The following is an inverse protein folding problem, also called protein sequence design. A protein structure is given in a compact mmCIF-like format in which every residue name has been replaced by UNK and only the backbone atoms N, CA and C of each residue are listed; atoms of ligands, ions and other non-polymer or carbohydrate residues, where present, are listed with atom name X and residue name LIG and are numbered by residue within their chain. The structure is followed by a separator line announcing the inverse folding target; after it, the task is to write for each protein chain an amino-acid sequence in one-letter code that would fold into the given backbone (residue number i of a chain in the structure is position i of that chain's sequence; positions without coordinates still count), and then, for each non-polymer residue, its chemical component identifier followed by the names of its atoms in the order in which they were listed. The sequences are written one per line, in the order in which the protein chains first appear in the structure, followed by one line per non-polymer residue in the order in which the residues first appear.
data_IF_136880007716
#
_entry.id   IF_136880007716
#
_cell.length_a   1.000
_cell.length_b   1.000
_cell.length_c   1.000
_cell.angle_alpha   90.00
_cell.angle_beta   90.00
_cell.angle_gamma   90.00
#
_symmetry.space_group_name_H-M   'P 1'
#
loop_
_entity.id
_entity.type
_entity.pdbx_description
1 polymer ?
#
# COMPACT_ATOMS: atom_id res chain seq x y z
N UNK A 1 -64.90 -32.93 -14.16
CA UNK A 1 -64.37 -33.53 -12.89
C UNK A 1 -64.08 -32.15 -12.22
N UNK A 2 -65.18 -31.60 -11.35
CA UNK A 2 -64.96 -30.43 -9.84
C UNK A 2 -63.91 -30.98 -9.32
N UNK A 3 -63.30 -29.65 -8.35
CA UNK A 3 -63.51 -28.88 -7.61
C UNK A 3 -62.62 -27.22 -7.59
N UNK A 4 -63.31 -26.54 -7.67
CA UNK A 4 -63.91 -25.34 -6.37
C UNK A 4 -62.93 -25.34 -5.30
N UNK A 5 -62.96 -23.62 -5.67
CA UNK A 5 -61.89 -23.02 -4.33
C UNK A 5 -61.80 -21.80 -4.67
N UNK A 6 -62.68 -20.68 -4.52
CA UNK A 6 -62.78 -19.61 -4.67
C UNK A 6 -63.09 -19.23 -2.91
N UNK A 7 -63.09 -18.37 -2.26
CA UNK A 7 -63.75 -17.35 -1.33
C UNK A 7 -62.64 -15.83 -0.81
N UNK A 8 -63.51 -14.71 -1.18
CA UNK A 8 -62.62 -13.60 -0.83
C UNK A 8 -62.73 -12.75 0.29
N UNK A 9 -62.89 -11.59 0.86
CA UNK A 9 -61.99 -11.34 1.22
C UNK A 9 -62.02 -10.68 2.78
N UNK A 10 -60.99 -9.60 3.46
CA UNK A 10 -61.00 -8.68 4.41
C UNK A 10 -60.26 -7.45 4.33
N UNK A 11 -61.18 -6.38 4.44
CA UNK A 11 -60.11 -5.11 4.76
C UNK A 11 -60.19 -4.92 6.13
N UNK A 12 -59.23 -3.94 6.43
CA UNK A 12 -58.95 -3.58 7.54
C UNK A 12 -57.23 -2.57 7.45
N UNK A 13 -57.44 -1.64 7.00
CA UNK A 13 -56.34 -0.59 7.57
C UNK A 13 -56.13 0.22 8.80
N UNK A 14 -55.51 0.80 9.45
CA UNK A 14 -54.23 1.24 9.42
C UNK A 14 -53.75 1.54 11.05
N UNK A 15 -52.30 1.50 10.86
CA UNK A 15 -51.79 1.85 12.50
C UNK A 15 -50.13 2.87 11.57
N UNK A 16 -50.71 3.89 12.04
CA UNK A 16 -49.34 4.98 11.37
C UNK A 16 -48.57 4.87 12.82
N UNK A 17 -47.35 4.55 12.26
CA UNK A 17 -45.52 4.81 13.40
C UNK A 17 -45.01 5.58 12.08
N UNK A 18 -44.95 6.88 12.51
CA UNK A 18 -44.01 7.92 11.83
C UNK A 18 -42.99 7.01 12.65
N UNK A 19 -41.83 7.13 11.88
CA UNK A 19 -40.58 6.87 12.12
C UNK A 19 -39.97 7.61 11.11
N UNK A 20 -39.59 9.24 11.23
CA UNK A 20 -38.85 10.09 9.89
C UNK A 20 -37.28 9.36 9.44
N UNK A 21 -37.32 8.82 8.54
CA UNK A 21 -36.75 8.71 7.59
C UNK A 21 -35.23 9.43 7.83
N UNK A 22 -34.75 9.19 8.87
CA UNK A 22 -33.22 9.79 8.54
C UNK A 22 -32.99 9.89 7.41
N UNK A 23 -32.76 11.29 6.93
CA UNK A 23 -32.37 11.35 5.44
C UNK A 23 -30.25 10.92 5.42
N UNK A 24 -30.35 9.64 5.12
CA UNK A 24 -28.95 9.06 4.56
C UNK A 24 -28.66 9.80 3.49
N UNK A 25 -27.56 10.34 3.64
CA UNK A 25 -26.47 10.13 2.21
C UNK A 25 -26.65 9.48 1.63
N UNK A 26 -27.38 9.26 0.22
CA UNK A 26 -27.31 8.12 -0.30
C UNK A 26 -26.09 8.16 -0.81
N UNK A 27 -25.31 7.01 -0.25
CA UNK A 27 -24.01 6.57 -0.35
C UNK A 27 -23.92 5.70 -1.43
N UNK A 28 -24.21 5.75 -2.61
CA UNK A 28 -24.34 4.88 -3.53
C UNK A 28 -22.72 4.37 -3.99
N UNK A 29 -21.72 5.35 -3.69
CA UNK A 29 -20.53 5.02 -3.16
C UNK A 29 -19.60 4.16 -2.52
N UNK A 30 -20.17 4.01 -1.53
CA UNK A 30 -19.89 3.25 -0.68
C UNK A 30 -20.28 1.78 -0.83
N UNK A 31 -21.76 1.72 -0.98
CA UNK A 31 -22.70 0.36 -1.73
C UNK A 31 -21.54 -0.29 -3.19
N UNK A 32 -20.86 0.85 -3.98
CA UNK A 32 -19.65 0.29 -4.50
C UNK A 32 -18.17 0.23 -4.41
N UNK A 33 -18.42 0.27 -2.92
CA UNK A 33 -16.80 -0.41 -2.20
C UNK A 33 -17.23 -1.46 -1.15
N UNK A 34 -18.73 -1.94 -1.33
CA UNK A 34 -19.24 -3.12 0.12
C UNK A 34 -18.85 -4.40 -1.14
N UNK A 35 -17.73 -4.70 -0.64
CA UNK A 35 -17.47 -6.20 -1.06
C UNK A 35 -18.28 -7.11 0.06
N UNK A 36 -19.47 -8.00 -0.99
CA UNK A 36 -19.85 -8.67 -0.14
C UNK A 36 -19.13 -9.89 0.66
N UNK A 37 -19.57 -10.37 1.99
CA UNK A 37 -19.02 -11.78 2.68
C UNK A 37 -17.51 -10.96 3.57
N UNK A 38 -16.60 -11.98 3.85
CA UNK A 38 -15.23 -12.47 4.29
C UNK A 38 -14.40 -11.60 3.36
N UNK A 39 -14.25 -12.29 1.81
CA UNK A 39 -13.30 -12.70 1.14
C UNK A 39 -12.39 -13.58 1.63
N UNK A 40 -12.63 -13.81 2.74
CA UNK A 40 -11.70 -15.38 3.04
C UNK A 40 -11.82 -16.23 3.00
N UNK A 41 -11.24 -17.51 2.73
CA UNK A 41 -10.90 -19.10 2.33
C UNK A 41 -10.26 -19.56 2.66
N UNK A 42 -9.92 -21.27 2.09
CA UNK A 42 -9.17 -22.07 3.09
C UNK A 42 -8.33 -22.27 2.21
N UNK A 43 -6.64 -22.43 2.04
CA UNK A 43 -5.08 -22.29 1.84
C UNK A 43 -4.55 -23.56 2.16
N UNK A 44 -3.34 -23.59 1.49
CA UNK A 44 -2.38 -24.85 2.03
C UNK A 44 -1.75 -23.70 3.57
N UNK A 45 -1.73 -22.73 3.69
CA UNK A 45 -1.50 -21.51 4.81
C UNK A 45 -2.72 -21.43 5.56
N UNK A 46 -4.00 -22.28 5.66
CA UNK A 46 -5.28 -21.86 6.54
C UNK A 46 -5.82 -20.75 6.04
N UNK A 47 -7.13 -20.62 6.84
CA UNK A 47 -8.06 -19.48 6.14
C UNK A 47 -7.19 -18.14 6.12
N UNK A 48 -7.42 -17.40 5.04
CA UNK A 48 -6.47 -16.72 4.16
C UNK A 48 -7.29 -15.43 3.14
N UNK A 49 -6.69 -14.40 3.12
CA UNK A 49 -7.23 -13.84 1.90
C UNK A 49 -6.17 -13.21 0.48
N UNK A 50 -6.46 -13.36 -0.60
CA UNK A 50 -5.00 -12.53 -1.31
C UNK A 50 -6.15 -11.47 -1.57
N UNK A 51 -4.67 -10.48 -1.80
CA UNK A 51 -4.27 -9.06 -2.22
C UNK A 51 -4.32 -9.18 -3.99
N UNK A 52 -5.07 -9.02 -4.56
CA UNK A 52 -4.62 -8.69 -6.24
C UNK A 52 -4.05 -7.32 -6.28
N UNK A 53 -2.99 -6.79 -6.70
CA UNK A 53 -2.93 -5.17 -6.42
C UNK A 53 -2.05 -4.98 -8.05
N UNK A 54 -2.26 -3.72 -8.93
CA UNK A 54 -1.61 -3.22 -9.69
C UNK A 54 -1.02 -2.05 -9.45
N UNK A 55 0.47 -2.34 -9.43
CA UNK A 55 1.19 -0.77 -8.95
C UNK A 55 1.60 -0.14 -10.32
N UNK A 56 2.01 1.18 -10.45
CA UNK A 56 2.58 2.12 -10.97
C UNK A 56 3.91 1.55 -11.22
N UNK A 57 4.92 2.57 -12.29
CA UNK A 57 6.07 2.20 -12.25
C UNK A 57 7.42 2.68 -10.97
N UNK A 58 6.67 3.28 -9.68
CA UNK A 58 6.82 4.11 -8.72
C UNK A 58 6.24 3.13 -7.61
N UNK A 59 5.66 1.97 -8.04
CA UNK A 59 4.82 1.10 -6.59
C UNK A 59 4.00 1.29 -6.35
N UNK A 60 3.51 2.37 -6.58
CA UNK A 60 1.99 3.39 -5.76
C UNK A 60 1.10 2.42 -6.50
N UNK A 61 0.19 1.99 -5.90
CA UNK A 61 -0.91 1.26 -5.77
C UNK A 61 -2.03 2.24 -6.80
N UNK A 62 -2.43 1.49 -7.84
CA UNK A 62 -3.67 1.80 -8.94
C UNK A 62 -4.86 1.09 -8.73
N UNK A 63 -4.97 -0.41 -8.66
CA UNK A 63 -5.91 -1.19 -8.30
C UNK A 63 -5.77 -2.33 -7.31
N UNK A 64 -7.08 -2.60 -6.74
CA UNK A 64 -7.24 -3.64 -5.58
C UNK A 64 -7.97 -4.42 -5.61
N UNK A 65 -7.77 -5.93 -5.87
CA UNK A 65 -9.13 -6.81 -5.43
C UNK A 65 -8.92 -7.19 -4.66
N UNK A 66 -10.10 -8.09 -3.52
CA UNK A 66 -9.73 -9.18 -2.70
C UNK A 66 -10.51 -10.31 -2.80
N UNK A 67 -9.96 -12.06 -3.20
CA UNK A 67 -10.35 -12.55 -2.81
C UNK A 67 -9.93 -13.99 -2.07
N UNK A 68 -11.21 -14.97 -1.58
CA UNK A 68 -10.62 -15.86 -0.76
C UNK A 68 -9.22 -16.63 -0.93
N UNK A 69 -8.87 -17.10 -0.36
CA UNK A 69 -7.30 -17.69 -0.34
C UNK A 69 -7.64 -19.18 -1.28
N UNK A 70 -8.34 -19.37 -1.73
CA UNK A 70 -8.20 -20.71 -2.66
C UNK A 70 -8.58 -20.16 -4.15
N UNK A 71 -9.14 -18.86 -4.47
CA UNK A 71 -9.22 -18.39 -5.57
C UNK A 71 -8.15 -18.47 -6.30
N UNK A 72 -8.36 -18.66 -7.38
CA UNK A 72 -6.90 -18.34 -8.60
C UNK A 72 -6.76 -17.07 -9.16
N UNK A 73 -5.01 -16.84 -9.58
CA UNK A 73 -4.74 -15.50 -9.39
C UNK A 73 -5.15 -14.79 -10.70
N UNK A 74 -5.04 -16.05 -11.90
CA UNK A 74 -4.93 -15.47 -13.03
C UNK A 74 -6.70 -14.63 -13.60
N UNK A 75 -7.90 -14.89 -13.19
CA UNK A 75 -8.90 -14.19 -13.16
C UNK A 75 -8.94 -12.59 -13.32
N UNK A 76 -8.10 -12.82 -11.88
CA UNK A 76 -7.84 -11.43 -11.38
C UNK A 76 -7.14 -10.29 -11.82
N UNK A 77 -6.58 -10.54 -12.92
CA UNK A 77 -5.85 -9.50 -14.11
C UNK A 77 -7.11 -8.61 -14.66
N UNK A 78 -8.44 -9.20 -14.31
CA UNK A 78 -9.61 -8.33 -14.60
C UNK A 78 -9.15 -6.37 -13.83
N UNK A 79 -8.62 -6.98 -12.94
CA UNK A 79 -8.20 -5.65 -11.93
C UNK A 79 -7.51 -3.98 -12.77
N UNK A 80 -6.77 -4.91 -14.14
CA UNK A 80 -6.41 -3.77 -14.86
C UNK A 80 -7.85 -2.48 -15.46
N UNK A 81 -8.97 -2.90 -15.44
CA UNK A 81 -9.95 -2.78 -16.02
C UNK A 81 -10.39 -1.17 -15.03
N UNK A 82 -10.09 -1.75 -13.80
CA UNK A 82 -10.10 -0.45 -13.03
C UNK A 82 -8.92 0.50 -12.78
N UNK A 83 -7.98 0.50 -13.52
CA UNK A 83 -6.81 1.39 -13.50
C UNK A 83 -7.16 2.36 -14.78
N UNK A 84 -6.94 3.64 -13.92
CA UNK A 84 -7.49 5.04 -14.78
C UNK A 84 -6.17 5.73 -14.27
N UNK A 85 -5.61 6.28 -15.21
CA UNK A 85 -4.38 7.42 -15.06
C UNK A 85 -5.08 8.65 -15.88
N UNK A 86 -5.67 9.93 -15.06
CA UNK A 86 -5.75 10.81 -15.05
C UNK A 86 -4.89 11.93 -16.42
N UNK A 87 -5.05 12.44 -17.34
CA UNK A 87 -3.83 13.05 -18.54
C UNK A 87 -3.83 14.63 -17.81
N UNK A 88 -2.45 15.52 -17.66
CA UNK A 88 -3.04 16.72 -17.69
C UNK A 88 -3.32 17.53 -18.80
N UNK A 89 -3.98 17.92 -18.63
CA UNK A 89 -5.22 18.43 -19.76
C UNK A 89 -6.67 17.80 -20.19
N UNK A 90 -7.15 18.13 -21.56
CA UNK A 90 -8.42 17.65 -21.98
C UNK A 90 -8.45 16.36 -22.15
N UNK A 91 -9.25 15.41 -22.71
CA UNK A 91 -9.35 14.10 -22.56
C UNK A 91 -9.76 13.18 -21.77
N UNK A 92 -10.43 12.03 -22.73
CA UNK A 92 -9.93 10.66 -21.87
C UNK A 92 -9.18 10.10 -20.92
N UNK A 93 -9.22 9.89 -19.87
CA UNK A 93 -7.92 9.07 -18.44
C UNK A 93 -7.45 8.22 -19.37
N UNK A 94 -6.11 7.97 -19.18
CA UNK A 94 -5.53 6.81 -20.15
C UNK A 94 -5.67 5.18 -19.03
N UNK A 95 -6.55 4.66 -19.79
CA UNK A 95 -6.95 3.05 -19.28
C UNK A 95 -6.25 1.99 -20.20
N UNK A 96 -4.99 2.49 -20.78
CA UNK A 96 -4.19 1.52 -21.25
C UNK A 96 -3.28 1.35 -21.25
N UNK A 97 -2.13 0.33 -20.27
CA UNK A 97 -0.83 0.71 -20.03
C UNK A 97 0.15 -0.01 -21.30
N UNK A 98 1.46 1.03 -21.43
CA UNK A 98 2.22 -0.18 -22.31
C UNK A 98 2.89 -1.67 -21.84
N UNK A 99 2.83 -1.81 -21.23
CA UNK A 99 3.08 -3.28 -20.54
C UNK A 99 2.60 -3.21 -19.38
N UNK A 100 2.34 -4.73 -19.12
CA UNK A 100 2.23 -5.49 -17.79
C UNK A 100 2.98 -6.25 -17.44
N UNK A 101 3.26 -6.07 -16.10
CA UNK A 101 4.63 -7.44 -15.61
C UNK A 101 3.73 -7.80 -14.45
N UNK A 102 4.26 -9.03 -14.99
CA UNK A 102 2.99 -10.26 -13.82
C UNK A 102 3.45 -11.68 -13.17
N UNK A 103 3.16 -12.06 -12.10
CA UNK A 103 3.50 -13.03 -11.58
C UNK A 103 3.12 -14.09 -12.74
N UNK A 104 4.10 -15.20 -12.91
CA UNK A 104 3.85 -16.85 -13.28
C UNK A 104 2.48 -17.51 -13.40
N UNK A 105 1.66 -16.88 -12.29
CA UNK A 105 0.07 -17.08 -12.15
C UNK A 105 -0.57 -16.84 -12.93
N UNK A 106 -0.68 -15.68 -13.53
CA UNK A 106 -1.00 -14.69 -14.90
C UNK A 106 -0.55 -15.28 -15.77
N UNK A 107 -0.02 -15.95 -16.33
CA UNK A 107 0.55 -16.46 -17.62
C UNK A 107 -0.16 -17.30 -17.99
N UNK A 108 -1.84 -17.26 -18.11
CA UNK A 108 -2.56 -18.24 -19.26
C UNK A 108 -2.40 -17.45 -20.20
N UNK A 109 -2.55 -18.73 -21.52
CA UNK A 109 -2.77 -18.52 -23.46
C UNK A 109 -4.22 -17.23 -22.60
N UNK A 110 -4.86 -17.69 -22.32
CA UNK A 110 -6.25 -16.74 -22.43
C UNK A 110 -5.71 -15.38 -22.42
N UNK A 111 -5.09 -15.23 -21.00
CA UNK A 111 -4.90 -13.64 -20.65
C UNK A 111 -4.03 -13.05 -21.48
N UNK A 112 -3.25 -13.75 -22.00
CA UNK A 112 -1.67 -13.38 -22.99
C UNK A 112 -2.54 -12.72 -24.16
N UNK A 113 -3.42 -14.00 -24.81
CA UNK A 113 -4.62 -13.65 -26.15
C UNK A 113 -4.75 -11.85 -25.83
N UNK A 114 -6.12 -11.82 -24.36
CA UNK A 114 -6.74 -10.59 -24.25
C UNK A 114 -5.62 -9.00 -23.71
N UNK A 115 -4.38 -9.64 -23.47
CA UNK A 115 -3.99 -8.31 -23.38
C UNK A 115 -3.24 -7.90 -24.82
N UNK A 116 -2.68 -9.27 -25.55
CA UNK A 116 -2.49 -9.09 -26.88
C UNK A 116 -3.48 -8.39 -27.91
N UNK A 117 -4.46 -8.28 -27.66
CA UNK A 117 -5.71 -7.72 -28.68
C UNK A 117 -6.17 -6.22 -28.19
N UNK A 118 -6.07 -6.32 -27.00
CA UNK A 118 -5.71 -4.63 -26.21
C UNK A 118 -4.52 -3.83 -26.82
N UNK A 119 -3.76 -4.89 -27.54
CA UNK A 119 -2.43 -4.12 -27.56
C UNK A 119 -1.29 -3.81 -26.58
N UNK A 120 -1.63 -4.52 -25.31
CA UNK A 120 -0.75 -4.03 -24.10
C UNK A 120 0.14 -5.11 -24.20
N UNK A 121 1.69 -4.84 -23.75
CA UNK A 121 3.03 -5.79 -23.85
C UNK A 121 2.40 -6.37 -22.45
N UNK A 122 3.39 -7.34 -22.95
CA UNK A 122 3.13 -8.49 -21.69
C UNK A 122 4.17 -9.32 -21.23
N UNK A 123 4.89 -9.29 -20.11
CA UNK A 123 6.32 -9.71 -19.65
C UNK A 123 5.46 -10.73 -18.16
N UNK A 124 6.15 -12.14 -18.40
CA UNK A 124 5.46 -12.54 -17.29
C UNK A 124 6.29 -14.54 -17.78
N UNK A 125 7.13 -15.08 -16.90
CA UNK A 125 7.60 -16.42 -16.71
C UNK A 125 6.10 -17.45 -17.50
N UNK A 126 6.75 -18.29 -17.97
CA UNK A 126 5.97 -19.29 -18.44
C UNK A 126 5.53 -20.22 -17.38
N UNK A 127 4.42 -21.25 -16.98
CA UNK A 127 4.14 -21.74 -16.00
C UNK A 127 4.77 -23.31 -16.78
N UNK A 128 5.50 -23.91 -15.74
CA UNK A 128 6.51 -25.17 -15.90
C UNK A 128 5.32 -26.15 -16.39
N UNK A 129 4.04 -26.33 -16.22
CA UNK A 129 3.17 -27.40 -16.86
C UNK A 129 2.95 -27.25 -18.18
N UNK A 130 2.67 -25.92 -18.49
CA UNK A 130 2.04 -24.60 -19.87
C UNK A 130 3.70 -25.49 -20.48
N UNK A 131 4.75 -25.05 -20.60
CA UNK A 131 5.94 -26.06 -21.30
C UNK A 131 5.67 -27.37 -20.94
N UNK A 132 5.49 -28.04 -20.30
CA UNK A 132 5.70 -29.31 -20.62
C UNK A 132 4.41 -30.21 -21.34
N UNK A 133 3.19 -29.26 -21.60
CA UNK A 133 2.35 -29.61 -22.33
C UNK A 133 2.26 -29.41 -23.53
N UNK A 134 3.23 -28.07 -24.03
CA UNK A 134 3.83 -27.35 -25.28
C UNK A 134 4.47 -28.15 -26.00
N UNK A 135 5.38 -28.66 -24.87
CA UNK A 135 6.66 -29.88 -24.98
C UNK A 135 5.79 -31.22 -25.81
N UNK A 136 4.74 -31.88 -24.84
CA UNK A 136 4.07 -33.19 -25.03
C UNK A 136 3.41 -32.87 -26.55
N UNK A 137 2.88 -31.88 -27.14
CA UNK A 137 2.03 -32.05 -28.18
C UNK A 137 3.63 -31.63 -29.37
N UNK A 138 4.82 -31.60 -28.83
CA UNK A 138 5.49 -31.59 -30.45
C UNK A 138 5.01 -30.37 -30.87
N UNK A 139 5.60 -30.39 -32.66
CA UNK A 139 5.33 -29.71 -33.40
C UNK A 139 3.82 -28.55 -32.95
N UNK A 140 2.94 -29.62 -32.98
CA UNK A 140 1.58 -28.76 -33.04
C UNK A 140 1.53 -27.89 -31.73
N UNK A 141 2.35 -28.23 -30.76
CA UNK A 141 2.76 -27.30 -29.18
C UNK A 141 2.59 -25.75 -29.54
N UNK A 142 3.74 -25.10 -30.85
CA UNK A 142 3.99 -24.22 -31.21
C UNK A 142 5.14 -23.63 -30.65
N UNK A 143 5.55 -22.14 -30.47
CA UNK A 143 6.44 -21.42 -29.80
C UNK A 143 6.44 -21.43 -28.56
N UNK A 144 7.17 -21.37 -27.50
CA UNK A 144 7.20 -21.07 -26.05
C UNK A 144 7.00 -19.27 -26.39
N UNK A 145 6.43 -18.57 -25.33
CA UNK A 145 5.99 -17.30 -25.18
C UNK A 145 7.63 -16.32 -24.98
N UNK A 146 7.59 -15.29 -25.66
CA UNK A 146 8.97 -14.54 -25.35
C UNK A 146 8.96 -14.07 -23.85
N UNK A 147 9.91 -13.86 -23.51
CA UNK A 147 10.13 -13.57 -21.96
C UNK A 147 11.75 -12.66 -22.38
N UNK A 148 11.66 -11.73 -21.54
CA UNK A 148 12.71 -10.70 -21.41
C UNK A 148 12.78 -10.55 -19.36
N UNK A 149 13.60 -11.26 -19.35
CA UNK A 149 14.35 -11.18 -18.22
C UNK A 149 14.62 -10.19 -17.19
N UNK A 150 15.46 -9.18 -18.67
CA UNK A 150 15.51 -7.66 -17.79
C UNK A 150 14.53 -6.60 -17.51
N UNK A 151 13.28 -7.04 -18.70
CA UNK A 151 11.87 -6.06 -18.26
C UNK A 151 11.27 -6.94 -16.96
N UNK A 152 11.16 -8.12 -16.53
CA UNK A 152 11.27 -8.84 -15.95
C UNK A 152 11.56 -8.09 -14.11
N UNK A 153 12.83 -7.86 -14.31
CA UNK A 153 13.44 -7.44 -12.66
C UNK A 153 12.69 -6.20 -12.30
N UNK A 154 11.51 -5.12 -13.11
CA UNK A 154 10.61 -4.21 -12.59
C UNK A 154 9.73 -5.36 -12.05
N UNK A 155 9.48 -6.56 -12.12
CA UNK A 155 8.82 -7.17 -11.18
C UNK A 155 8.76 -6.26 -9.89
N UNK A 156 9.88 -6.36 -9.26
CA UNK A 156 10.37 -5.76 -8.03
C UNK A 156 9.52 -4.94 -7.42
N UNK A 157 8.69 -3.98 -8.51
CA UNK A 157 8.15 -2.47 -8.07
C UNK A 157 7.09 -2.99 -7.36
N UNK A 158 6.08 -4.01 -7.73
CA UNK A 158 5.06 -4.60 -6.43
C UNK A 158 5.83 -5.27 -5.53
N UNK A 159 6.84 -5.84 -5.20
CA UNK A 159 7.13 -6.76 -3.95
C UNK A 159 7.32 -5.14 -3.20
N UNK A 160 7.93 -4.22 -3.34
CA UNK A 160 8.34 -3.14 -2.54
C UNK A 160 6.90 -2.00 -2.26
N UNK A 161 6.02 -2.27 -2.67
CA UNK A 161 4.22 -1.80 -2.75
C UNK A 161 4.04 -2.62 -1.13
N UNK A 162 3.90 -3.96 -1.77
CA UNK A 162 3.29 -4.65 -0.77
C UNK A 162 4.72 -4.71 0.82
N UNK A 163 5.44 -4.57 0.49
CA UNK A 163 6.31 -4.23 2.17
C UNK A 163 6.16 -3.08 2.36
N UNK A 164 5.35 -1.93 1.96
CA UNK A 164 5.04 -0.61 2.10
C UNK A 164 3.57 -0.61 3.00
N UNK A 165 2.80 -1.50 2.21
CA UNK A 165 1.81 -2.27 2.72
C UNK A 165 1.79 -2.66 3.93
N UNK A 166 2.57 -3.05 4.17
CA UNK A 166 2.88 -4.32 5.61
C UNK A 166 3.52 -3.60 6.46
N UNK A 167 3.79 -2.44 6.09
CA UNK A 167 4.11 -1.61 7.59
C UNK A 167 2.93 -1.11 8.33
N UNK A 168 1.44 -1.21 7.36
CA UNK A 168 0.78 -0.59 8.48
C UNK A 168 0.04 -1.93 9.10
N UNK A 169 0.33 -2.37 10.36
CA UNK A 169 0.26 -3.50 10.88
C UNK A 169 -1.17 -4.22 10.75
N UNK A 170 -2.17 -3.02 11.08
CA UNK A 170 -3.42 -3.48 10.98
C UNK A 170 -3.95 -4.93 9.55
N UNK A 171 -3.11 -4.22 8.48
CA UNK A 171 -3.27 -4.74 6.98
C UNK A 171 -2.59 -6.09 7.29
N UNK A 172 -1.23 -6.40 7.53
CA UNK A 172 -0.71 -7.15 7.20
C UNK A 172 -1.28 -8.13 8.17
N UNK A 173 -1.66 -8.00 9.65
CA UNK A 173 -2.24 -9.09 10.39
C UNK A 173 -3.73 -9.07 10.09
N UNK A 174 -4.33 -8.06 9.56
CA UNK A 174 -5.91 -8.42 9.06
C UNK A 174 -6.90 -8.53 10.13
N UNK A 175 -7.11 -7.81 10.81
CA UNK A 175 -7.73 -7.90 11.89
C UNK A 175 -9.76 -7.83 11.32
N UNK A 176 -9.69 -7.18 10.06
CA UNK A 176 -11.24 -7.15 9.64
C UNK A 176 -11.97 -8.45 9.25
N UNK A 177 -12.75 -8.26 9.66
CA UNK A 177 -13.18 -9.76 9.29
C UNK A 177 -14.13 -9.41 7.83
N UNK A 178 -14.41 -8.54 7.50
CA UNK A 178 -15.74 -8.29 6.46
C UNK A 178 -14.69 -7.73 5.19
N UNK A 179 -14.57 -7.96 4.17
CA UNK A 179 -13.79 -7.88 2.78
C UNK A 179 -13.83 -6.49 2.94
N UNK A 180 -14.80 -5.75 2.42
CA UNK A 180 -15.27 -4.24 2.42
C UNK A 180 -14.40 -3.38 3.26
N UNK A 181 -14.29 -3.77 4.78
CA UNK A 181 -13.72 -3.06 5.76
C UNK A 181 -11.89 -3.23 5.74
N UNK A 182 -11.64 -4.64 5.33
CA UNK A 182 -10.26 -4.61 4.41
C UNK A 182 -9.70 -3.96 3.39
N UNK A 183 -10.68 -3.59 2.40
CA UNK A 183 -10.78 -3.47 0.91
C UNK A 183 -10.51 -1.78 1.58
N UNK A 184 -11.13 -1.04 2.64
CA UNK A 184 -11.10 0.59 2.71
C UNK A 184 -9.59 0.91 3.44
N UNK A 185 -9.07 -0.27 4.26
CA UNK A 185 -8.05 -0.09 4.94
C UNK A 185 -6.93 -0.11 3.99
N UNK A 186 -7.33 -0.86 2.80
CA UNK A 186 -6.00 -0.71 2.27
C UNK A 186 -5.94 0.47 0.95
N UNK A 187 -6.98 0.49 0.57
CA UNK A 187 -6.96 1.95 0.20
C UNK A 187 -7.21 3.34 1.17
N UNK A 188 -7.14 3.41 2.52
CA UNK A 188 -6.26 4.39 3.47
C UNK A 188 -4.86 4.47 2.93
N UNK A 189 -4.42 2.98 3.10
CA UNK A 189 -3.21 2.66 3.38
C UNK A 189 -2.43 3.87 1.70
N UNK A 190 -3.31 2.90 0.37
CA UNK A 190 -3.09 3.64 -0.49
C UNK A 190 -2.72 4.98 -0.90
N UNK A 191 -4.25 5.75 -0.30
CA UNK A 191 -3.87 7.06 -0.25
C UNK A 191 -2.82 7.77 0.37
N UNK A 192 -2.20 7.28 1.69
CA UNK A 192 -1.19 7.34 2.26
C UNK A 192 0.11 7.07 1.42
N UNK A 193 -0.17 6.20 0.88
CA UNK A 193 1.57 5.74 -0.02
C UNK A 193 1.41 7.03 -1.37
N UNK A 194 0.52 7.52 -2.09
CA UNK A 194 0.60 8.63 -2.85
C UNK A 194 0.39 9.68 -1.82
N UNK A 195 -0.30 10.24 -1.56
CA UNK A 195 0.26 11.70 -0.84
C UNK A 195 1.59 11.53 -0.04
N UNK A 196 2.46 10.74 -0.26
CA UNK A 196 3.73 10.56 0.38
C UNK A 196 4.73 10.88 -0.87
N UNK A 197 3.93 10.74 -2.02
CA UNK A 197 4.74 10.78 -3.43
C UNK A 197 4.42 11.82 -4.12
N UNK A 198 3.51 13.22 -3.89
CA UNK A 198 3.25 14.33 -4.77
C UNK A 198 4.29 14.79 -5.88
N UNK A 199 4.11 14.66 -6.79
CA UNK A 199 5.10 15.10 -8.14
C UNK A 199 5.60 16.71 -7.00
N UNK A 200 4.82 18.04 -6.78
CA UNK A 200 5.27 18.90 -6.11
C UNK A 200 6.74 18.22 -5.13
N UNK A 201 7.06 17.39 -4.78
CA UNK A 201 8.60 16.77 -4.13
C UNK A 201 9.18 16.17 -5.76
N UNK A 202 10.16 17.28 -5.88
CA UNK A 202 11.13 16.90 -7.15
C UNK A 202 11.31 15.19 -7.54
N UNK A 203 11.33 15.39 -8.55
CA UNK A 203 11.38 13.66 -9.12
C UNK A 203 13.01 13.47 -9.06
N UNK A 204 13.58 12.29 -8.15
CA UNK A 204 14.27 12.65 -7.45
C UNK A 204 15.80 12.07 -9.04
N UNK A 205 15.12 12.13 -10.04
CA UNK A 205 16.02 11.31 -11.39
C UNK A 205 16.34 12.21 -12.15
N UNK A 206 17.94 12.47 -12.66
CA UNK A 206 18.50 13.87 -13.22
C UNK A 206 18.35 15.56 -12.85
N UNK A 207 19.40 16.07 -12.33
CA UNK A 207 20.89 15.72 -13.05
C UNK A 207 21.51 16.64 -11.70
N UNK A 208 23.50 16.86 -11.84
CA UNK A 208 23.82 18.14 -11.28
C UNK A 208 23.11 19.13 -10.45
N UNK A 209 24.15 19.93 -10.21
CA UNK A 209 23.70 21.23 -9.27
C UNK A 209 22.60 21.24 -8.39
N UNK A 210 23.59 21.42 -7.01
CA UNK A 210 23.01 21.21 -5.92
C UNK A 210 21.78 21.58 -4.95
N UNK A 211 20.53 21.49 -5.35
CA UNK A 211 19.37 21.91 -4.67
C UNK A 211 18.67 20.92 -5.16
N UNK A 212 17.25 20.03 -4.68
CA UNK A 212 16.46 20.61 -3.56
C UNK A 212 16.12 19.14 -2.71
N UNK A 213 16.26 19.15 -1.73
CA UNK A 213 15.53 18.24 -0.43
C UNK A 213 15.20 16.74 -0.90
N UNK A 214 15.38 15.89 0.27
CA UNK A 214 14.86 14.71 0.14
C UNK A 214 13.81 14.07 1.47
N UNK A 215 12.53 14.44 1.20
CA UNK A 215 12.01 13.52 2.48
C UNK A 215 11.90 12.25 2.73
N UNK A 216 13.28 11.91 3.01
CA UNK A 216 13.43 10.70 4.02
C UNK A 216 11.78 10.12 4.61
N UNK A 217 11.99 9.30 4.70
CA UNK A 217 11.08 8.36 6.23
C UNK A 217 11.84 9.04 7.28
N UNK A 218 11.43 9.55 8.19
CA UNK A 218 11.25 10.79 9.22
C UNK A 218 12.52 9.78 9.76
N UNK A 219 14.03 10.69 9.66
CA UNK A 219 15.09 10.15 10.03
C UNK A 219 15.52 10.47 11.56
N UNK A 220 13.94 10.16 12.21
CA UNK A 220 14.06 10.79 13.46
C UNK A 220 15.47 10.07 14.46
N UNK A 221 15.89 10.93 15.00
CA UNK A 221 16.92 9.98 16.10
C UNK A 221 16.67 9.23 17.05
N UNK A 222 17.33 7.95 16.86
CA UNK A 222 17.07 7.15 17.32
C UNK A 222 17.13 7.13 19.11
N UNK A 223 16.34 7.35 19.91
CA UNK A 223 16.65 8.26 20.92
C UNK A 223 17.02 6.82 21.56
N UNK A 224 17.62 6.83 23.19
CA UNK A 224 18.08 6.21 24.00
C UNK A 224 16.56 5.76 24.29
N UNK A 225 17.23 3.60 24.52
CA UNK A 225 15.77 3.60 25.24
C UNK A 225 14.93 3.97 25.98
N UNK A 226 13.87 3.68 26.33
CA UNK A 226 12.93 4.00 27.08
C UNK A 226 13.17 3.90 28.41
N UNK A 227 14.33 2.64 29.00
CA UNK A 227 14.77 2.33 30.27
C UNK A 227 15.92 2.88 30.85
N UNK A 228 16.28 4.06 29.97
CA UNK A 228 17.44 4.85 30.24
C UNK A 228 16.80 6.49 29.95
N UNK A 229 15.52 6.64 30.09
CA UNK A 229 15.02 8.06 30.44
C UNK A 229 14.13 8.44 31.67
N UNK A 230 14.66 8.84 32.47
CA UNK A 230 14.08 8.66 34.18
C UNK A 230 12.65 9.76 33.86
N UNK A 231 11.80 9.79 34.68
CA UNK A 231 10.65 9.62 35.15
C UNK A 231 10.97 11.30 35.56
N UNK A 232 11.77 11.73 36.00
CA UNK A 232 12.35 13.22 36.66
C UNK A 232 13.57 13.79 36.03
N UNK A 233 13.72 14.37 34.85
CA UNK A 233 14.54 15.09 34.13
C UNK A 233 15.06 16.49 34.62
N UNK A 234 16.37 16.84 35.06
CA UNK A 234 16.71 18.83 35.40
C UNK A 234 16.27 19.39 34.48
N UNK A 235 15.74 19.89 34.09
CA UNK A 235 15.64 21.33 33.43
C UNK A 235 16.19 22.71 33.67
N UNK A 236 17.18 23.16 32.45
CA UNK A 236 18.05 24.36 32.98
C UNK A 236 16.15 25.45 32.76
N UNK A 237 16.45 27.10 33.49
CA UNK A 237 15.50 27.86 33.26
C UNK A 237 15.97 28.24 31.73
N UNK A 238 17.10 28.23 31.33
CA UNK A 238 17.51 28.99 30.14
C UNK A 238 18.00 27.07 29.32
N UNK A 239 17.63 26.83 28.25
CA UNK A 239 18.70 25.97 27.08
C UNK A 239 20.24 26.27 27.04
N UNK A 240 20.65 24.89 27.14
CA UNK A 240 22.04 25.13 27.54
C UNK A 240 22.73 24.86 26.09
N UNK A 241 23.52 25.34 25.27
CA UNK A 241 24.21 25.27 24.57
C UNK A 241 25.15 24.04 24.49
N UNK A 242 25.44 23.08 23.62
CA UNK A 242 25.53 21.59 23.89
C UNK A 242 25.93 21.39 22.30
N UNK A 243 27.13 20.32 21.82
CA UNK A 243 27.63 19.79 20.58
C UNK A 243 26.86 17.72 21.23
N UNK A 244 26.36 17.11 20.08
CA UNK A 244 25.79 15.94 20.26
C UNK A 244 26.25 15.61 19.57
N UNK A 245 26.20 13.83 19.28
CA UNK A 245 26.11 13.07 18.33
C UNK A 245 25.00 12.03 18.33
N UNK A 246 24.25 12.40 17.56
CA UNK A 246 22.86 12.05 17.15
C UNK A 246 23.06 10.51 16.32
N UNK A 247 22.64 9.92 16.20
CA UNK A 247 22.10 8.56 15.81
C UNK A 247 20.94 8.95 14.85
N UNK A 248 20.70 8.43 13.37
CA UNK A 248 18.99 8.78 12.88
C UNK A 248 18.37 7.23 12.75
N UNK A 249 17.27 7.33 12.35
CA UNK A 249 16.51 5.73 12.46
C UNK A 249 16.82 5.07 11.21
N UNK A 250 18.12 5.60 10.24
CA UNK A 250 18.82 4.60 9.63
C UNK A 250 20.18 4.09 10.14
N UNK A 251 20.68 4.61 11.37
CA UNK A 251 21.69 3.51 12.09
C UNK A 251 23.11 4.53 11.79
N UNK A 252 22.88 6.19 10.76
CA UNK A 252 24.19 6.81 11.01
C UNK A 252 24.14 8.07 11.82
N UNK A 253 25.49 7.88 12.46
CA UNK A 253 25.79 8.99 13.28
C UNK A 253 26.21 10.05 12.81
N UNK A 254 26.46 11.42 13.24
CA UNK A 254 26.52 12.63 13.13
C UNK A 254 26.64 13.52 14.23
N UNK A 255 27.65 14.31 14.60
CA UNK A 255 27.82 15.30 15.43
C UNK A 255 27.06 16.74 14.70
N UNK A 256 26.52 17.41 15.78
CA UNK A 256 25.28 18.01 15.66
C UNK A 256 25.43 19.36 16.75
N UNK A 257 25.33 20.77 16.73
CA UNK A 257 25.14 21.25 17.53
C UNK A 257 23.85 21.78 17.77
N UNK A 258 23.73 21.81 19.07
CA UNK A 258 21.43 21.69 19.95
C UNK A 258 21.78 22.54 21.16
N UNK A 259 20.80 22.39 21.60
CA UNK A 259 20.81 22.96 23.16
C UNK A 259 20.13 21.88 23.99
N UNK A 260 20.89 21.96 25.14
CA UNK A 260 20.18 20.68 26.21
C UNK A 260 19.02 21.79 26.82
N UNK A 261 17.94 20.74 26.74
CA UNK A 261 16.77 21.06 26.84
C UNK A 261 16.59 20.14 28.61
N UNK A 262 16.69 19.32 28.78
CA UNK A 262 16.83 18.98 29.85
C UNK A 262 18.05 17.92 30.16
N UNK A 263 18.64 17.00 31.66
CA UNK A 263 19.29 15.65 31.02
C UNK A 263 19.04 15.09 32.57
N UNK A 264 19.97 14.48 32.78
CA UNK A 264 20.13 13.22 34.01
C UNK A 264 21.24 12.53 33.86
N UNK A 265 21.93 11.97 34.76
CA UNK A 265 23.25 11.58 34.48
C UNK A 265 23.54 10.71 34.03
N UNK A 266 22.85 10.16 33.08
CA UNK A 266 23.10 9.26 31.74
C UNK A 266 22.49 9.78 29.97
N UNK A 267 21.88 10.95 30.34
CA UNK A 267 20.63 11.14 29.27
C UNK A 267 20.40 12.42 28.83
N UNK A 268 20.64 12.91 28.09
CA UNK A 268 20.23 14.44 27.86
C UNK A 268 19.53 14.73 26.65
N UNK A 269 18.47 15.33 27.25
CA UNK A 269 17.57 15.74 26.03
C UNK A 269 17.93 16.97 25.22
N UNK A 270 18.33 17.18 23.85
CA UNK A 270 18.97 17.64 23.05
C UNK A 270 17.72 18.28 21.68
N UNK A 271 17.68 19.43 21.93
CA UNK A 271 17.26 19.58 20.64
C UNK A 271 18.44 20.35 19.68
N UNK A 272 17.85 19.70 18.66
CA UNK A 272 19.32 20.17 17.44
C UNK A 272 18.51 20.52 16.33
N UNK A 273 19.61 21.06 15.09
CA UNK A 273 18.84 21.46 13.69
C UNK A 273 19.64 19.91 12.99
N UNK A 274 18.99 19.28 12.39
CA UNK A 274 19.38 18.04 11.89
C UNK A 274 20.71 18.60 10.28
N UNK A 275 21.20 17.61 9.77
CA UNK A 275 22.06 17.74 8.35
C UNK A 275 21.36 18.58 6.98
N UNK A 276 19.82 18.18 7.34
CA UNK A 276 18.84 18.97 6.22
C UNK A 276 18.44 20.56 6.83
N UNK A 277 18.99 21.33 8.20
CA UNK A 277 18.84 22.50 8.46
C UNK A 277 17.19 22.13 9.46
N UNK A 278 16.55 21.02 9.53
CA UNK A 278 15.21 20.87 10.50
C UNK A 278 15.23 21.09 11.43
N UNK A 279 14.32 21.18 12.47
CA UNK A 279 14.57 21.18 14.23
C UNK A 279 14.55 19.67 14.14
N UNK A 280 14.81 19.15 15.55
CA UNK A 280 14.86 17.72 15.86
C UNK A 280 14.66 17.92 17.23
N UNK A 281 14.52 16.37 17.89
CA UNK A 281 14.64 16.56 19.44
C UNK A 281 14.93 14.60 19.79
N UNK A 282 15.69 14.85 20.40
CA UNK A 282 16.21 13.12 20.44
C UNK A 282 16.60 13.55 22.31
N UNK A 283 16.57 12.30 22.81
CA UNK A 283 17.37 11.68 24.12
C UNK A 283 18.56 11.22 23.63
N UNK A 284 19.75 11.27 24.00
CA UNK A 284 21.11 10.95 23.48
C UNK A 284 22.05 10.69 24.78
N UNK A 285 22.91 9.98 25.11
CA UNK A 285 23.57 9.36 26.13
C UNK A 285 24.32 10.86 26.54
N UNK A 286 24.65 10.96 27.62
CA UNK A 286 25.50 11.73 28.19
C UNK A 286 27.12 12.53 27.86
N UNK A 287 27.93 11.00 27.59
CA UNK A 287 28.49 10.57 27.20
C UNK A 287 28.68 11.28 25.81
N UNK A 288 27.72 10.97 24.62
CA UNK A 288 27.40 11.50 23.33
C UNK A 288 27.70 12.73 23.25
N UNK A 289 27.38 13.87 24.27
CA UNK A 289 27.26 15.24 24.78
C UNK A 289 28.21 15.64 25.29
N UNK A 290 29.07 16.95 24.65
CA UNK A 290 29.70 17.86 25.11
C UNK A 290 29.34 19.44 25.25
N UNK A 291 29.29 19.92 26.62
CA UNK A 291 28.84 21.23 27.05
C UNK A 291 29.82 22.20 26.03
N UNK A 292 29.41 23.04 25.13
CA UNK A 292 30.07 24.17 24.34
C UNK A 292 30.73 25.23 25.16
#
# INVERSE_FOLDING_TARGET
MDLLGRLHPRSGSPARGWWAEKGGCKTAWVEDLALDGEALGRSRGGLTSKIHLATDGRGLPMSVILTPGQSGDNPQLLLLEQVNVHRDGPGRPRKRPDRVLADKAYSSPATRRALRARGIAFTSPEKADHAAHRLRRGTRGGRPPAFDAQTYKGRNVVERCFNRLKQFRALATRYTKRAAYYRSELTIAAIILWLRDSPDTPSRRSVGASGIERVAMRDFATDVPPQARPEKPTRPDDPVPVTAWITDGRGRSFKANGEALAWTPRAVYVRYIDRAGREGFAWVWASAVSRR
#
